data_IF_861602478991
#
_entry.id   IF_861602478991
#
_cell.length_a   1.000
_cell.length_b   1.000
_cell.length_c   1.000
_cell.angle_alpha   90.00
_cell.angle_beta   90.00
_cell.angle_gamma   90.00
#
_symmetry.space_group_name_H-M   'P 1'
#
loop_
_entity.id
_entity.type
_entity.pdbx_description
1 polymer ?
#
# COMPACT_ATOMS: atom_id res chain seq x y z
N UNK A 1 7.11 -0.68 -16.20
CA UNK A 1 6.06 -1.30 -15.24
C UNK A 1 4.52 -1.25 -16.15
N UNK A 2 4.02 -1.63 -16.24
CA UNK A 2 2.75 -1.96 -16.64
C UNK A 2 1.19 -2.26 -15.44
N UNK A 3 1.20 -0.60 -15.55
CA UNK A 3 -0.51 -0.75 -13.93
C UNK A 3 -1.60 -1.96 -14.15
N UNK A 4 -1.50 -1.79 -15.38
CA UNK A 4 -3.01 -2.98 -15.59
C UNK A 4 -2.36 -4.09 -15.91
N UNK A 5 -1.14 -4.70 -15.82
CA UNK A 5 -1.39 -6.32 -14.85
C UNK A 5 -1.50 -6.10 -13.51
N UNK A 6 -1.02 -5.31 -12.40
CA UNK A 6 -0.97 -4.77 -11.20
C UNK A 6 -2.92 -4.95 -11.34
N UNK A 7 -3.85 -4.26 -11.71
CA UNK A 7 -4.71 -4.10 -11.97
C UNK A 7 -5.49 -5.58 -11.88
N UNK A 8 -5.18 -6.28 -12.88
CA UNK A 8 -5.57 -7.37 -13.35
C UNK A 8 -5.28 -8.50 -12.19
N UNK A 9 -4.39 -8.74 -11.74
CA UNK A 9 -3.41 -9.40 -10.85
C UNK A 9 -4.06 -9.01 -9.67
N UNK A 10 -4.62 -8.15 -9.10
CA UNK A 10 -5.68 -7.52 -7.83
C UNK A 10 -6.98 -8.32 -8.17
N UNK A 11 -7.53 -8.17 -9.59
CA UNK A 11 -9.23 -8.61 -9.86
C UNK A 11 -8.95 -10.05 -9.32
N UNK A 12 -8.25 -10.49 -9.99
CA UNK A 12 -8.23 -11.97 -9.99
C UNK A 12 -7.70 -12.45 -8.56
N UNK A 13 -7.39 -12.04 -7.71
CA UNK A 13 -6.86 -12.13 -6.39
C UNK A 13 -8.06 -11.96 -5.59
N UNK A 14 -9.25 -10.91 -6.01
CA UNK A 14 -10.01 -10.21 -4.84
C UNK A 14 -11.53 -11.21 -5.58
N UNK A 15 -11.53 -11.75 -6.76
CA UNK A 15 -12.82 -12.78 -7.62
C UNK A 15 -12.21 -14.17 -7.02
N UNK A 16 -10.87 -14.84 -6.40
CA UNK A 16 -10.52 -15.90 -5.71
C UNK A 16 -10.94 -15.79 -4.46
N UNK A 17 -10.91 -15.13 -3.84
CA UNK A 17 -11.25 -14.13 -2.19
C UNK A 17 -12.77 -14.50 -1.93
N UNK A 18 -13.84 -14.67 -2.83
CA UNK A 18 -15.18 -14.48 -3.23
C UNK A 18 -15.41 -16.14 -3.25
N UNK A 19 -14.73 -16.90 -3.95
CA UNK A 19 -14.90 -17.98 -3.86
C UNK A 19 -14.32 -18.93 -2.64
N UNK A 20 -13.26 -18.67 -2.47
CA UNK A 20 -12.44 -19.31 -1.32
C UNK A 20 -12.74 -19.03 0.49
N UNK A 21 -12.66 -17.44 0.32
CA UNK A 21 -12.89 -16.96 1.85
C UNK A 21 -11.84 -17.39 2.46
N UNK A 22 -10.50 -17.21 2.01
CA UNK A 22 -9.23 -17.60 2.83
C UNK A 22 -8.93 -16.65 3.59
N UNK A 23 -9.16 -15.31 3.06
CA UNK A 23 -8.27 -13.74 3.98
C UNK A 23 -9.46 -14.17 4.86
N UNK A 24 -10.96 -14.32 4.84
CA UNK A 24 -12.13 -14.15 6.11
C UNK A 24 -11.50 -15.42 7.17
N UNK A 25 -11.38 -16.43 6.18
CA UNK A 25 -10.92 -17.12 7.41
C UNK A 25 -9.29 -17.12 8.63
N UNK A 26 -8.64 -16.50 7.69
CA UNK A 26 -7.44 -16.07 8.25
C UNK A 26 -7.47 -14.91 9.39
N UNK A 27 -8.48 -14.07 9.12
CA UNK A 27 -8.60 -12.69 9.61
C UNK A 27 -9.65 -13.44 11.04
N UNK A 28 -10.69 -14.41 11.18
CA UNK A 28 -11.07 -15.12 12.33
C UNK A 28 -10.14 -15.92 12.86
N UNK A 29 -9.01 -16.88 12.26
CA UNK A 29 -8.44 -17.49 13.30
C UNK A 29 -7.29 -16.20 13.92
N UNK A 30 -7.17 -14.97 13.32
CA UNK A 30 -6.59 -14.18 13.58
C UNK A 30 -7.61 -13.06 15.29
N UNK A 31 -8.67 -13.01 14.90
CA UNK A 31 -9.69 -12.49 16.04
C UNK A 31 -9.62 -13.24 17.06
N UNK A 32 -9.64 -14.84 17.09
CA UNK A 32 -9.61 -16.16 17.92
C UNK A 32 -8.33 -15.89 18.69
N UNK A 33 -7.00 -15.80 18.12
CA UNK A 33 -5.70 -15.50 18.65
C UNK A 33 -5.50 -14.34 19.60
N UNK A 34 -6.15 -13.09 19.68
CA UNK A 34 -6.31 -12.27 20.18
C UNK A 34 -7.57 -12.22 21.52
N UNK A 35 -8.45 -13.64 21.13
CA UNK A 35 -9.26 -13.77 22.62
C UNK A 35 -10.32 -12.88 22.21
N UNK A 36 -10.51 -12.25 20.68
CA UNK A 36 -11.72 -11.38 20.48
C UNK A 36 -12.96 -12.06 19.32
N UNK A 37 -14.20 -12.13 19.51
CA UNK A 37 -15.21 -12.60 18.88
C UNK A 37 -15.57 -12.06 18.13
N UNK A 38 -15.31 -12.46 16.99
CA UNK A 38 -15.78 -11.45 15.36
C UNK A 38 -16.82 -11.97 14.86
N UNK A 39 -17.95 -10.92 14.51
CA UNK A 39 -19.53 -11.06 13.78
C UNK A 39 -18.86 -11.23 12.03
N UNK A 40 -19.85 -12.21 11.46
CA UNK A 40 -20.04 -12.04 10.09
C UNK A 40 -19.61 -10.70 9.63
N UNK A 41 -20.21 -9.64 9.99
CA UNK A 41 -20.20 -8.22 9.31
C UNK A 41 -19.17 -7.96 10.18
N UNK A 42 -18.00 -7.90 10.54
CA UNK A 42 -16.85 -7.53 11.17
C UNK A 42 -16.07 -8.51 10.32
N UNK A 43 -16.32 -9.40 10.35
CA UNK A 43 -15.71 -10.00 8.74
C UNK A 43 -15.21 -9.70 7.66
N UNK A 44 -16.97 -9.65 7.52
CA UNK A 44 -17.16 -8.62 6.01
C UNK A 44 -16.19 -7.26 5.51
N UNK A 45 -16.73 -6.29 7.10
CA UNK A 45 -15.95 -5.00 7.06
C UNK A 45 -14.45 -5.03 6.62
N UNK A 46 -13.74 -5.81 7.68
CA UNK A 46 -11.97 -6.65 7.30
C UNK A 46 -11.92 -6.80 6.34
N UNK A 47 -12.61 -7.93 5.81
CA UNK A 47 -12.34 -8.47 4.28
C UNK A 47 -12.53 -6.78 3.20
N UNK A 48 -13.43 -6.15 3.43
CA UNK A 48 -13.56 -5.13 2.59
C UNK A 48 -12.45 -4.23 2.74
N UNK A 49 -11.87 -3.77 3.72
CA UNK A 49 -10.80 -2.73 3.96
C UNK A 49 -9.83 -3.54 3.48
N UNK A 50 -9.05 -4.47 3.60
CA UNK A 50 -8.20 -5.41 2.65
C UNK A 50 -8.19 -4.94 1.15
N UNK A 51 -9.47 -5.75 0.49
CA UNK A 51 -10.06 -5.47 -0.93
C UNK A 51 -9.27 -3.92 -1.67
N UNK A 52 -10.04 -3.01 -0.33
CA UNK A 52 -9.81 -1.91 -0.86
C UNK A 52 -8.22 -1.41 -0.61
N UNK A 53 -7.44 -1.42 0.54
CA UNK A 53 -6.11 -1.56 0.54
C UNK A 53 -5.13 -1.95 -0.80
N UNK A 54 -5.11 -3.26 -1.25
CA UNK A 54 -4.72 -3.22 -2.40
C UNK A 54 -5.59 -2.97 -3.77
N UNK A 55 -6.75 -2.24 -4.21
CA UNK A 55 -6.74 -1.78 -5.13
C UNK A 55 -6.47 -0.17 -4.71
N UNK A 56 -6.50 0.51 -3.84
CA UNK A 56 -5.62 1.73 -4.08
C UNK A 56 -4.07 1.83 -4.90
N UNK A 57 -3.38 0.62 -5.12
CA UNK A 57 -2.57 0.62 -5.49
C UNK A 57 -1.86 0.75 -6.74
N UNK A 58 -2.65 0.60 -7.60
CA UNK A 58 -2.85 1.03 -9.24
C UNK A 58 -3.12 2.65 -9.29
N UNK A 59 -4.08 3.24 -8.63
CA UNK A 59 -4.27 4.26 -8.76
C UNK A 59 -3.71 5.28 -8.06
N UNK A 60 -2.33 5.05 -6.88
CA UNK A 60 -1.48 5.73 -6.40
C UNK A 60 0.01 5.60 -7.31
N UNK A 61 0.13 4.32 -8.19
CA UNK A 61 1.64 4.90 -8.96
C UNK A 61 0.66 5.29 -10.28
N UNK A 62 -0.40 6.12 -10.57
CA UNK A 62 -0.55 6.29 -11.73
C UNK A 62 -0.49 7.83 -11.56
N UNK A 63 -1.31 8.41 -10.08
CA UNK A 63 -0.84 9.33 -9.42
C UNK A 63 0.09 9.86 -9.61
N UNK A 64 0.91 9.06 -9.27
CA UNK A 64 2.56 9.34 -8.45
C UNK A 64 3.15 9.74 -9.91
N UNK A 65 3.03 8.95 -11.17
CA UNK A 65 3.69 9.37 -12.69
C UNK A 65 3.13 10.45 -12.89
N UNK A 66 1.80 10.29 -12.99
CA UNK A 66 1.11 11.92 -13.39
C UNK A 66 2.12 13.17 -12.81
N UNK A 67 2.02 13.09 -11.11
CA UNK A 67 2.38 13.94 -10.67
C UNK A 67 4.12 14.41 -11.14
N UNK A 68 4.48 13.42 -11.30
CA UNK A 68 6.00 13.47 -11.80
C UNK A 68 6.19 13.95 -13.59
N UNK A 69 5.56 13.61 -14.14
CA UNK A 69 5.03 14.06 -15.38
C UNK A 69 5.12 15.61 -15.52
N UNK A 70 4.14 16.05 -14.98
CA UNK A 70 3.68 17.55 -14.55
C UNK A 70 5.34 18.17 -13.48
N UNK A 71 5.91 17.84 -13.00
CA UNK A 71 6.99 18.02 -12.17
C UNK A 71 8.20 17.89 -13.20
N UNK A 72 7.93 17.35 -14.47
CA UNK A 72 9.23 17.49 -14.83
C UNK A 72 10.52 15.95 -14.37
N UNK A 73 9.71 15.50 -13.37
CA UNK A 73 10.36 14.41 -13.02
C UNK A 73 10.19 12.80 -13.40
N UNK A 74 9.44 13.04 -14.75
CA UNK A 74 9.02 11.29 -15.36
C UNK A 74 10.21 10.43 -15.20
N UNK A 75 11.34 10.31 -15.84
CA UNK A 75 12.11 9.18 -15.65
C UNK A 75 12.53 9.14 -14.04
N UNK A 76 12.86 9.98 -13.33
CA UNK A 76 13.54 9.74 -12.06
C UNK A 76 11.94 8.81 -11.38
N UNK A 77 10.68 9.17 -11.68
CA UNK A 77 9.76 8.04 -10.88
C UNK A 77 9.44 7.33 -11.89
N UNK A 78 9.70 6.90 -12.63
CA UNK A 78 9.66 5.97 -13.38
C UNK A 78 10.53 4.84 -13.05
N UNK A 79 12.00 5.00 -13.00
CA UNK A 79 13.06 4.27 -11.89
C UNK A 79 12.62 3.69 -10.51
N UNK A 80 11.57 4.39 -9.88
CA UNK A 80 10.66 4.36 -8.77
C UNK A 80 9.65 3.32 -8.93
N UNK A 81 8.66 3.13 -9.75
CA UNK A 81 7.92 2.56 -9.59
C UNK A 81 8.06 0.72 -10.79
N UNK A 82 9.21 1.35 -11.43
CA UNK A 82 9.85 0.21 -11.19
C UNK A 82 10.50 -0.68 -10.63
N UNK A 83 10.75 -0.40 -9.43
CA UNK A 83 11.80 -0.73 -8.69
C UNK A 83 10.47 -1.14 -7.26
N UNK A 84 9.06 -0.59 -7.70
CA UNK A 84 7.83 -0.97 -6.53
C UNK A 84 7.51 -2.07 -7.60
N UNK A 85 7.07 -2.28 -8.57
CA UNK A 85 6.73 -2.92 -9.49
C UNK A 85 7.96 -4.63 -9.68
N UNK A 86 9.03 -4.03 -9.75
CA UNK A 86 9.80 -5.39 -9.12
C UNK A 86 9.22 -6.46 -8.32
N UNK A 87 8.60 -6.19 -7.36
CA UNK A 87 8.36 -7.48 -6.96
C UNK A 87 6.86 -8.06 -7.04
N UNK A 88 5.74 -7.44 -7.54
CA UNK A 88 4.74 -7.65 -8.42
C UNK A 88 4.96 -8.55 -9.77
N UNK A 89 6.15 -8.56 -10.02
CA UNK A 89 6.90 -9.64 -11.21
C UNK A 89 7.58 -11.37 -10.79
N UNK A 90 7.83 -11.20 -9.19
CA UNK A 90 8.31 -12.06 -8.61
C UNK A 90 7.05 -13.07 -8.79
N UNK A 91 6.77 -14.75 -9.56
CA UNK A 91 5.90 -15.47 -8.87
C UNK A 91 6.00 -16.48 -7.84
N UNK A 92 7.33 -16.41 -6.87
CA UNK A 92 7.76 -16.92 -6.21
C UNK A 92 8.23 -16.18 -5.01
N UNK A 93 7.26 -14.97 -4.30
CA UNK A 93 7.84 -14.07 -3.47
C UNK A 93 7.83 -14.73 -1.69
N UNK A 94 7.36 -13.82 -0.98
CA UNK A 94 7.66 -14.50 0.46
C UNK A 94 5.88 -15.20 1.06
N UNK A 95 4.75 -14.65 0.44
CA UNK A 95 3.56 -15.14 -0.20
C UNK A 95 2.88 -15.97 -1.24
N UNK A 96 3.05 -16.56 -1.47
CA UNK A 96 2.54 -17.55 -2.77
C UNK A 96 1.10 -16.78 -3.17
N UNK A 97 1.42 -16.38 -5.00
CA UNK A 97 0.27 -15.24 -4.99
C UNK A 97 -0.81 -16.68 -5.14
N UNK A 98 -0.75 -18.14 -5.27
CA UNK A 98 -1.41 -18.53 -5.72
C UNK A 98 -2.70 -18.88 -4.66
N UNK A 99 -2.38 -17.91 -2.82
CA UNK A 99 -3.22 -17.66 -1.56
C UNK A 99 -4.29 -16.61 -1.93
N UNK A 100 -4.21 -16.01 -3.28
CA UNK A 100 -4.92 -15.28 -3.79
C UNK A 100 -5.57 -13.75 -3.28
N UNK A 101 -6.18 -13.47 -2.56
CA UNK A 101 -5.96 -11.95 -1.68
C UNK A 101 -4.63 -11.92 -0.62
N UNK A 102 -4.70 -13.05 -0.32
CA UNK A 102 -3.10 -13.21 0.89
C UNK A 102 -2.24 -12.88 -0.07
N UNK A 103 -2.16 -13.48 -1.05
CA UNK A 103 -0.78 -13.58 -2.08
C UNK A 103 -0.28 -12.34 -2.30
N UNK A 104 -1.32 -11.35 -2.61
CA UNK A 104 -1.06 -9.80 -3.67
C UNK A 104 -1.13 -8.64 -2.21
N UNK A 105 -1.36 -9.26 -0.82
CA UNK A 105 -1.17 -8.44 0.43
C UNK A 105 0.37 -7.87 0.60
N UNK A 106 1.58 -8.80 0.40
CA UNK A 106 2.56 -8.74 0.73
C UNK A 106 3.56 -7.56 -0.49
N UNK A 107 2.89 -7.80 -2.09
CA UNK A 107 2.81 -6.88 -3.20
C UNK A 107 2.71 -5.47 -2.89
N UNK A 108 0.90 -5.50 -2.21
CA UNK A 108 0.41 -3.98 -2.45
C UNK A 108 1.08 -3.23 -0.95
N UNK A 109 1.57 -4.41 0.16
CA UNK A 109 2.34 -3.91 1.32
C UNK A 109 3.58 -3.08 0.83
N UNK A 110 4.11 -3.91 -0.11
CA UNK A 110 6.06 -3.27 -0.09
C UNK A 110 5.43 -2.04 -1.30
N UNK A 111 4.75 -1.91 -2.09
CA UNK A 111 4.31 -0.70 -2.86
C UNK A 111 4.03 0.54 -1.97
N UNK A 112 2.85 0.42 -1.29
CA UNK A 112 2.27 1.63 -0.55
C UNK A 112 3.15 1.90 0.65
N UNK A 113 4.05 0.82 1.31
CA UNK A 113 4.88 1.42 2.19
C UNK A 113 5.56 2.34 1.37
N UNK A 114 6.57 1.69 0.47
CA UNK A 114 7.66 2.77 -0.28
C UNK A 114 6.76 3.76 -0.75
N UNK A 115 5.73 4.18 -0.93
CA UNK A 115 5.15 5.29 -1.43
C UNK A 115 4.80 6.51 -0.17
N UNK A 116 4.53 5.54 0.79
CA UNK A 116 4.56 6.38 1.81
C UNK A 116 5.82 6.78 2.41
N UNK A 117 6.63 6.41 2.56
CA UNK A 117 8.07 6.97 2.87
C UNK A 117 8.49 7.57 2.38
N UNK A 118 8.63 7.70 0.68
CA UNK A 118 8.58 8.95 0.36
C UNK A 118 8.32 10.13 0.21
N UNK A 119 6.35 10.02 0.38
CA UNK A 119 5.54 11.14 1.14
C UNK A 119 5.81 11.87 2.62
N UNK A 120 6.77 10.91 3.29
CA UNK A 120 6.95 11.18 4.68
C UNK A 120 8.63 11.90 4.88
N UNK A 121 9.23 11.53 3.80
CA UNK A 121 10.87 12.27 3.55
C UNK A 121 10.56 13.36 2.52
N UNK A 122 9.38 13.85 1.67
CA UNK A 122 9.19 14.85 1.27
C UNK A 122 8.55 15.83 2.18
N UNK A 123 7.61 15.02 3.31
CA UNK A 123 6.99 15.98 4.35
C UNK A 123 7.96 16.59 5.55
N UNK A 124 8.86 15.83 5.70
CA UNK A 124 10.22 16.29 6.34
C UNK A 124 10.93 17.10 5.91
N UNK A 125 11.19 17.31 4.87
CA UNK A 125 11.93 18.50 3.94
C UNK A 125 11.40 19.64 4.01
N UNK A 126 9.71 19.80 3.39
CA UNK A 126 9.31 20.54 2.34
C UNK A 126 7.95 20.98 3.67
N UNK A 127 7.64 20.11 4.29
CA UNK A 127 6.64 20.80 5.64
C UNK A 127 4.97 20.46 4.65
N UNK A 128 4.96 19.28 3.54
CA UNK A 128 4.20 19.34 2.60
C UNK A 128 4.09 17.35 1.88
N UNK A 129 3.17 16.67 2.51
CA UNK A 129 2.34 15.44 1.96
C UNK A 129 2.22 15.43 -0.13
N UNK A 130 3.11 14.38 -0.55
CA UNK A 130 3.55 14.19 -1.77
C UNK A 130 1.51 13.43 -2.18
N UNK A 131 1.27 12.67 -1.05
CA UNK A 131 0.19 12.03 -1.10
C UNK A 131 -1.30 12.52 -0.26
N UNK A 132 -2.75 12.59 -0.72
CA UNK A 132 -3.47 13.06 0.43
C UNK A 132 -3.72 12.27 1.71
N UNK A 133 -3.95 10.93 1.19
CA UNK A 133 -4.02 10.04 2.60
C UNK A 133 -2.47 8.92 3.44
N UNK A 134 -2.31 9.61 5.10
CA UNK A 134 -1.87 9.12 5.63
C UNK A 134 -2.05 7.59 5.59
N UNK A 135 -1.04 6.64 4.79
CA UNK A 135 -1.34 5.25 4.84
C UNK A 135 -0.54 4.68 5.91
N UNK A 136 0.08 5.18 7.01
CA UNK A 136 0.47 4.60 8.14
C UNK A 136 -0.41 3.84 8.91
N UNK A 137 -1.52 4.17 8.84
CA UNK A 137 -2.35 3.24 10.05
C UNK A 137 -2.60 2.24 9.30
N UNK A 138 -2.56 2.06 7.49
CA UNK A 138 -3.52 1.13 6.93
C UNK A 138 -2.28 0.03 6.91
N UNK A 139 -0.89 0.63 6.85
CA UNK A 139 0.39 -0.19 6.39
C UNK A 139 0.75 -1.14 7.74
N UNK A 140 0.75 -0.39 9.08
CA UNK A 140 0.73 -1.26 10.57
C UNK A 140 -0.72 -2.06 10.66
N UNK A 141 -1.37 -2.39 10.09
CA UNK A 141 -2.54 -3.14 10.39
C UNK A 141 -2.05 -3.99 9.38
N UNK A 142 -2.10 -3.80 8.41
CA UNK A 142 -1.40 -4.55 7.11
C UNK A 142 -0.21 -5.92 7.37
N UNK A 143 0.91 -4.78 7.83
CA UNK A 143 2.08 -5.55 8.55
C UNK A 143 1.66 -6.67 9.88
N UNK A 144 0.40 -6.15 10.89
CA UNK A 144 0.17 -7.14 11.76
C UNK A 144 -0.67 -8.32 11.40
N UNK A 145 -1.40 -8.18 9.86
CA UNK A 145 -1.92 -9.21 9.59
C UNK A 145 -1.34 -10.42 8.42
N UNK A 146 0.00 -9.77 7.96
CA UNK A 146 1.06 -10.68 7.50
C UNK A 146 1.52 -11.06 8.33
N UNK A 147 2.27 -10.76 9.07
CA UNK A 147 2.63 -11.55 10.80
C UNK A 147 4.11 -11.68 10.62
N UNK A 148 4.95 -12.18 11.58
CA UNK A 148 6.53 -12.20 11.70
C UNK A 148 6.58 -13.91 11.07
N UNK A 149 7.30 -13.63 10.46
CA UNK A 149 8.85 -13.26 10.45
C UNK A 149 8.68 -12.40 9.17
N UNK A 150 7.83 -12.85 7.98
CA UNK A 150 7.51 -12.18 7.00
C UNK A 150 7.26 -10.62 6.90
N UNK A 151 6.63 -9.99 7.61
CA UNK A 151 6.21 -8.66 7.81
C UNK A 151 8.31 -8.11 8.09
N UNK A 152 8.77 -8.66 8.97
CA UNK A 152 9.93 -7.97 8.89
C UNK A 152 11.00 -8.45 7.57
N UNK A 153 10.80 -8.87 7.15
CA UNK A 153 11.41 -9.53 5.98
C UNK A 153 10.95 -8.70 4.49
N UNK A 154 9.86 -8.00 4.74
CA UNK A 154 8.77 -7.10 3.83
C UNK A 154 9.54 -5.82 4.23
N UNK A 155 9.76 -5.32 5.15
CA UNK A 155 10.03 -4.02 6.00
C UNK A 155 11.50 -3.95 5.50
N UNK A 156 12.64 -4.69 5.42
CA UNK A 156 13.66 -4.90 5.54
C UNK A 156 13.97 -4.49 3.68
N UNK A 157 13.06 -5.77 3.39
CA UNK A 157 13.05 -5.10 1.39
C UNK A 157 12.92 -3.78 0.69
N UNK A 158 11.52 -3.19 1.90
CA UNK A 158 11.49 -1.95 1.51
C UNK A 158 12.51 -0.93 1.41
N UNK A 159 13.17 -0.99 2.75
CA UNK A 159 14.29 0.04 3.55
C UNK A 159 15.64 -0.43 2.51
N UNK A 160 15.89 -1.12 2.06
CA UNK A 160 16.78 -1.70 0.77
C UNK A 160 16.20 -0.93 -0.75
N UNK A 161 15.29 -0.72 -0.74
CA UNK A 161 14.90 -0.05 -2.02
C UNK A 161 14.50 1.46 -2.04
N UNK A 162 14.39 1.90 -0.50
CA UNK A 162 14.49 3.30 -0.84
C UNK A 162 15.36 3.90 0.25
N UNK A 163 16.50 3.40 0.21
CA UNK A 163 17.67 3.80 0.52
C UNK A 163 18.72 3.18 -0.77
N UNK A 164 18.35 3.11 -2.10
CA UNK A 164 18.58 2.56 -3.52
C UNK A 164 18.55 4.14 -4.03
N UNK A 165 19.79 4.29 -4.57
CA UNK A 165 19.96 5.95 -5.91
C UNK A 165 18.82 6.22 -6.17
N UNK A 166 17.79 5.28 -6.44
CA UNK A 166 16.75 6.31 -7.51
C UNK A 166 15.75 6.22 -6.83
N UNK A 167 15.31 5.75 -5.40
CA UNK A 167 14.66 6.47 -4.38
C UNK A 167 14.99 8.05 -3.70
N UNK A 168 16.45 7.94 -3.29
CA UNK A 168 17.01 9.27 -3.00
C UNK A 168 17.18 10.21 -3.77
N UNK A 169 17.30 10.17 -5.22
CA UNK A 169 17.39 11.06 -6.52
C UNK A 169 15.86 11.41 -6.18
N UNK A 170 14.85 10.44 -6.23
CA UNK A 170 13.56 11.36 -6.70
C UNK A 170 13.07 11.95 -5.42
N UNK A 171 13.62 11.65 -4.25
CA UNK A 171 13.01 12.53 -3.03
C UNK A 171 13.97 13.92 -3.10
N UNK A 172 15.08 13.64 -3.54
CA UNK A 172 16.01 15.25 -3.14
C UNK A 172 15.23 16.28 -4.57
N UNK A 173 14.78 15.18 -6.03
CA UNK A 173 14.28 15.94 -6.79
C UNK A 173 12.81 16.66 -6.91
N UNK A 174 12.22 15.92 -5.99
CA UNK A 174 10.44 16.59 -5.53
C UNK A 174 10.74 17.49 -4.31
N UNK A 175 12.30 17.77 -3.51
CA UNK A 175 12.42 18.52 -2.52
C UNK A 175 12.84 19.84 -3.64
N UNK A 176 13.50 19.62 -4.56
CA UNK A 176 13.88 20.83 -5.29
C UNK A 176 12.91 21.62 -6.16
N UNK A 177 11.72 20.91 -6.68
CA UNK A 177 10.74 21.49 -7.22
C UNK A 177 9.23 22.09 -6.15
N UNK A 178 9.56 21.65 -4.90
CA UNK A 178 8.74 22.24 -3.74
C UNK A 178 9.72 23.46 -3.65
N UNK A 179 10.47 23.58 -3.11
CA UNK A 179 10.99 25.00 -2.57
C UNK A 179 11.18 26.16 -4.07
N UNK A 180 10.78 25.59 -5.14
CA UNK A 180 10.53 26.72 -6.13
C UNK A 180 9.74 26.75 -6.25
N UNK A 181 8.44 26.57 -5.50
CA UNK A 181 7.40 27.12 -5.51
C UNK A 181 5.84 26.28 -6.28
N UNK A 182 6.84 25.26 -7.25
CA UNK A 182 5.66 24.53 -7.54
C UNK A 182 5.02 23.61 -6.41
N UNK A 183 3.50 23.67 -6.24
CA UNK A 183 3.19 22.86 -5.23
C UNK A 183 2.67 21.49 -5.91
N UNK A 184 3.70 20.49 -5.74
CA UNK A 184 3.47 19.17 -6.16
C UNK A 184 2.52 18.66 -5.28
N UNK A 185 0.74 18.50 -5.66
CA UNK A 185 -0.20 17.81 -5.12
C UNK A 185 -0.26 16.37 -6.46
N UNK A 186 -0.38 15.36 -5.74
CA UNK A 186 -0.88 14.39 -6.42
C UNK A 186 -2.45 14.75 -6.65
N UNK A 187 -2.86 14.92 -7.64
CA UNK A 187 -4.88 15.09 -8.01
C UNK A 187 -5.24 14.30 -6.39
N UNK A 188 -6.08 14.86 -5.68
CA UNK A 188 -6.87 14.38 -4.84
C UNK A 188 -8.32 13.34 -5.50
N UNK A 189 -7.67 12.37 -5.97
CA UNK A 189 -8.27 10.97 -6.51
C UNK A 189 -9.37 11.13 -5.35
N UNK A 190 -10.38 10.42 -5.76
CA UNK A 190 -11.88 10.42 -4.73
C UNK A 190 -10.90 9.39 -3.45
N UNK A 191 -11.04 10.02 -2.05
CA UNK A 191 -10.55 10.02 -1.26
C UNK A 191 -10.42 8.76 -0.89
N UNK A 192 -9.14 8.06 -0.64
CA UNK A 192 -9.21 6.37 -0.29
C UNK A 192 -10.62 7.02 1.19
N UNK A 193 -11.27 5.53 1.07
CA UNK A 193 -12.56 5.16 2.00
C UNK A 193 -13.16 6.55 2.09
N UNK A 194 -13.60 7.51 1.28
CA UNK A 194 -14.29 8.54 1.07
C UNK A 194 -14.16 10.07 1.68
N UNK A 195 -12.79 9.77 2.09
CA UNK A 195 -12.06 11.44 2.72
C UNK A 195 -12.46 11.17 4.16
N UNK A 196 -12.62 9.65 4.76
CA UNK A 196 -12.44 9.79 6.16
C UNK A 196 -10.73 9.31 6.77
N UNK A 197 -10.76 9.75 7.47
CA UNK A 197 -9.50 9.75 8.49
C UNK A 197 -8.92 8.25 8.43
N UNK A 198 -7.56 7.81 7.62
CA UNK A 198 -7.43 6.23 7.32
C UNK A 198 -7.44 5.64 8.73
N UNK A 199 -6.78 6.40 9.93
CA UNK A 199 -7.23 5.73 11.19
C UNK A 199 -8.37 5.43 11.88
N UNK A 200 -9.39 6.60 11.93
CA UNK A 200 -10.40 5.92 12.12
C UNK A 200 -11.10 4.80 11.05
N UNK A 201 -11.25 4.47 9.88
CA UNK A 201 -11.25 3.24 8.96
C UNK A 201 -10.99 2.30 9.71
N UNK A 202 -9.46 2.68 9.89
CA UNK A 202 -8.42 1.07 10.41
C UNK A 202 -9.69 0.46 11.96
N UNK A 203 -10.13 1.52 12.73
CA UNK A 203 -10.37 1.07 13.68
C UNK A 203 -12.00 0.64 13.71
N UNK A 204 -12.34 1.27 12.80
CA UNK A 204 -13.74 0.51 12.55
C UNK A 204 -13.91 -0.62 11.96
N UNK A 205 -13.16 -0.81 10.97
CA UNK A 205 -13.09 -2.20 10.19
C UNK A 205 -12.18 -3.49 10.46
N UNK A 206 -11.15 -2.99 11.29
CA UNK A 206 -9.81 -4.13 11.65
C UNK A 206 -10.06 -3.70 13.34
N UNK A 207 -10.49 -3.27 13.56
CA UNK A 207 -10.80 -3.19 15.44
C UNK A 207 -10.95 -4.05 15.91
N UNK A 208 -12.30 -4.97 15.38
CA UNK A 208 -13.27 -6.02 16.02
C UNK A 208 -12.32 -6.95 15.92
N UNK A 209 -11.48 -7.62 14.97
CA UNK A 209 -10.82 -8.29 14.41
C UNK A 209 -9.45 -8.58 15.00
N UNK A 210 -9.01 -7.18 16.19
CA UNK A 210 -7.27 -6.85 16.19
C UNK A 210 -6.25 -6.41 15.79
N UNK A 211 -7.01 -5.92 14.63
CA UNK A 211 -5.38 -4.90 13.67
C UNK A 211 -5.56 -4.06 13.70
N UNK A 212 -6.42 -3.23 14.14
CA UNK A 212 -6.23 -1.75 14.91
C UNK A 212 -5.13 -1.22 15.85
#
# INVERSE_FOLDING_TARGET
MNVETVERQIEEAVSDEVRSGRLRRALLEHAEQQGRSATDGDLDSAVGFVVDYVRHVPGLLRGGLETARIAGLEAEMSEVLESAASYWALSEDMIPDRLGLLGVLDDAYCSLTLLQSLSDRHEQETGRRLFAPDLAAANRAMRRLIGEPIASQLDMYVGSKFEADPMVQMARALTAVSREGQGLHLPEGPGIWGGIPVDEVVRSHLGPVGLA
#
